data_IF_050694210847
#
_entry.id   IF_050694210847
#
_cell.length_a   1.000
_cell.length_b   1.000
_cell.length_c   1.000
_cell.angle_alpha   90.00
_cell.angle_beta   90.00
_cell.angle_gamma   90.00
#
_symmetry.space_group_name_H-M   'P 1'
#
loop_
_entity.id
_entity.type
_entity.pdbx_description
1 polymer ?
#
# COMPACT_ATOMS: atom_id res chain seq x y z
N UNK A 1 -8.53 -15.71 -12.12
CA UNK A 1 -7.27 -15.87 -11.59
C UNK A 1 -6.68 -15.22 -9.52
N UNK A 2 -6.25 -15.79 -9.41
CA UNK A 2 -6.10 -15.62 -7.48
C UNK A 2 -4.47 -14.54 -7.45
N UNK A 3 -5.87 -13.23 -7.20
CA UNK A 3 -4.82 -12.07 -7.01
C UNK A 3 -3.87 -12.28 -5.55
N UNK A 4 -2.66 -11.65 -5.80
CA UNK A 4 -1.56 -11.82 -4.99
C UNK A 4 -2.41 -10.80 -3.82
N UNK A 5 -2.06 -11.49 -2.61
CA UNK A 5 -2.14 -11.20 -1.22
C UNK A 5 -2.18 -9.48 -1.20
N UNK A 6 -0.77 -9.43 -1.23
CA UNK A 6 -0.09 -7.81 -1.58
C UNK A 6 0.86 -7.56 -2.54
N UNK A 7 0.78 -6.14 -2.74
CA UNK A 7 2.31 -5.41 -4.34
C UNK A 7 3.28 -4.65 -3.25
N UNK A 8 4.45 -5.29 -3.19
CA UNK A 8 5.55 -4.12 -2.83
C UNK A 8 6.00 -3.37 -4.24
N UNK A 9 6.36 -1.95 -3.20
CA UNK A 9 6.74 -0.47 -3.82
C UNK A 9 7.67 0.15 -3.54
N UNK A 10 8.82 -0.06 -4.27
CA UNK A 10 10.03 1.17 -3.56
C UNK A 10 9.75 2.30 -3.77
N UNK A 11 9.99 2.80 -2.25
CA UNK A 11 9.79 4.42 -1.90
C UNK A 11 10.93 5.29 -2.53
N UNK A 12 12.30 4.86 -2.59
CA UNK A 12 13.66 4.91 -2.45
C UNK A 12 14.20 4.09 -1.73
N UNK A 13 15.45 4.41 -1.25
CA UNK A 13 16.35 3.75 -0.90
C UNK A 13 16.05 2.78 0.50
N UNK A 14 15.12 3.36 1.59
CA UNK A 14 14.83 2.94 2.49
C UNK A 14 13.66 2.64 3.06
N UNK A 15 12.45 2.79 1.54
CA UNK A 15 11.21 3.01 2.24
C UNK A 15 10.73 2.11 1.41
N UNK A 16 9.90 1.30 1.81
CA UNK A 16 8.77 1.09 0.89
C UNK A 16 6.96 1.18 1.05
N UNK A 17 6.25 0.81 0.50
CA UNK A 17 4.92 0.86 0.48
C UNK A 17 4.53 -0.72 -0.30
N UNK A 18 3.73 -1.28 0.80
CA UNK A 18 2.89 -2.53 0.96
C UNK A 18 1.39 -2.40 0.57
N UNK A 19 0.84 -2.30 -0.66
CA UNK A 19 -0.30 -2.04 -1.31
C UNK A 19 -1.36 -3.72 -0.86
N UNK A 20 -2.01 -3.62 0.28
CA UNK A 20 -2.64 -4.82 0.49
C UNK A 20 -3.68 -5.28 -0.08
N UNK A 21 -4.16 -6.57 -1.00
CA UNK A 21 -5.27 -6.52 -1.59
C UNK A 21 -5.49 -7.95 -1.27
N UNK A 22 -5.69 -8.45 -0.27
CA UNK A 22 -6.35 -9.30 0.32
C UNK A 22 -7.54 -8.86 1.59
N UNK A 23 -8.75 -9.39 1.53
CA UNK A 23 -8.99 -9.84 2.74
C UNK A 23 -8.81 -10.38 4.05
N UNK A 24 -8.06 -11.02 4.13
CA UNK A 24 -7.37 -11.86 4.86
C UNK A 24 -6.88 -11.08 5.98
N UNK A 25 -6.53 -12.06 7.07
CA UNK A 25 -5.76 -10.96 8.78
C UNK A 25 -4.27 -10.93 8.07
N UNK A 26 -3.46 -9.95 8.77
CA UNK A 26 -2.53 -10.17 8.38
C UNK A 26 -1.27 -10.71 8.62
N UNK A 27 -1.56 -11.75 9.57
CA UNK A 27 -0.80 -12.66 9.88
C UNK A 27 -0.94 -13.95 8.83
N UNK A 28 -1.96 -14.15 7.58
CA UNK A 28 -1.93 -15.32 7.30
C UNK A 28 -0.47 -14.82 6.11
N UNK A 29 -0.28 -13.48 5.45
CA UNK A 29 0.37 -13.53 4.64
C UNK A 29 1.63 -12.76 5.18
N UNK A 30 2.02 -12.59 6.59
CA UNK A 30 3.26 -11.64 7.20
C UNK A 30 4.73 -12.58 6.99
N UNK A 31 4.67 -13.50 6.83
CA UNK A 31 6.11 -14.40 6.85
C UNK A 31 6.65 -14.26 5.20
N UNK A 32 5.28 -14.68 4.20
CA UNK A 32 6.05 -14.73 2.77
C UNK A 32 6.63 -12.92 2.62
N UNK A 33 5.26 -12.01 3.24
CA UNK A 33 6.06 -10.74 3.13
C UNK A 33 7.16 -10.13 3.39
N UNK A 34 7.93 -10.72 4.45
CA UNK A 34 8.97 -10.98 5.24
C UNK A 34 10.31 -11.30 4.57
N UNK A 35 9.43 -12.00 3.89
CA UNK A 35 10.87 -12.62 3.38
C UNK A 35 10.97 -12.40 1.86
N UNK A 36 9.94 -12.09 1.13
CA UNK A 36 10.35 -10.75 -0.04
C UNK A 36 10.62 -9.82 0.16
N UNK A 37 10.33 -8.95 1.32
CA UNK A 37 11.28 -7.86 1.54
C UNK A 37 13.07 -7.97 2.11
N UNK A 38 12.79 -9.07 2.45
CA UNK A 38 13.94 -9.83 2.75
C UNK A 38 15.23 -9.36 1.56
N UNK A 39 14.89 -9.83 0.65
CA UNK A 39 15.28 -9.72 -0.93
C UNK A 39 15.96 -8.27 -1.34
N UNK A 40 15.26 -7.49 -0.88
CA UNK A 40 15.73 -6.44 -1.40
C UNK A 40 17.08 -5.73 -0.55
N UNK A 41 17.54 -6.31 0.47
CA UNK A 41 18.61 -6.59 1.29
C UNK A 41 18.78 -5.01 1.58
N UNK A 42 17.76 -4.31 2.18
CA UNK A 42 17.57 -3.10 3.10
C UNK A 42 17.53 -3.00 4.27
N UNK A 43 18.59 -2.10 4.81
CA UNK A 43 18.52 -2.53 6.17
C UNK A 43 17.77 -1.24 6.78
N UNK A 44 17.35 -1.70 7.65
CA UNK A 44 16.51 -0.35 8.50
C UNK A 44 15.64 0.32 8.02
N UNK A 45 14.69 -0.59 7.09
CA UNK A 45 14.02 0.50 5.81
C UNK A 45 12.23 0.81 7.11
N UNK A 46 11.55 1.92 6.68
CA UNK A 46 10.50 2.35 6.73
C UNK A 46 9.21 1.67 5.67
N UNK A 47 8.60 0.65 6.22
CA UNK A 47 7.57 -0.14 5.68
C UNK A 47 6.30 0.17 5.99
N UNK A 48 5.54 1.15 5.43
CA UNK A 48 4.55 2.02 4.66
C UNK A 48 3.17 0.46 4.65
N UNK A 49 2.07 0.14 4.98
CA UNK A 49 1.52 -0.28 4.21
C UNK A 49 -0.05 0.51 4.21
N UNK A 50 -1.02 -0.01 2.68
CA UNK A 50 -2.21 0.88 2.30
C UNK A 50 -2.79 -0.48 2.46
N UNK A 51 -4.08 -0.29 3.66
CA UNK A 51 -4.97 -1.27 4.13
C UNK A 51 -5.98 -0.73 3.37
N UNK A 52 -6.17 0.08 2.04
CA UNK A 52 -7.19 0.69 1.67
C UNK A 52 -8.35 -0.54 0.96
N UNK A 53 -7.75 -1.65 0.76
CA UNK A 53 -8.94 -2.63 0.11
C UNK A 53 -9.54 -3.45 1.32
N UNK A 54 -8.79 -3.35 2.11
CA UNK A 54 -9.42 -4.13 3.61
C UNK A 54 -10.24 -3.18 4.40
N UNK A 55 -9.51 -2.24 4.85
CA UNK A 55 -10.01 -1.55 5.81
C UNK A 55 -10.77 -0.09 5.66
N UNK A 56 -10.19 -0.08 4.12
CA UNK A 56 -11.09 1.21 3.44
C UNK A 56 -10.54 2.85 4.29
N UNK A 57 -11.15 4.12 4.19
CA UNK A 57 -10.62 5.25 3.60
C UNK A 57 -10.09 5.46 5.12
N UNK A 58 -10.67 5.22 6.18
CA UNK A 58 -10.57 5.98 7.36
C UNK A 58 -9.59 5.20 8.62
N UNK A 59 -9.07 3.83 8.26
CA UNK A 59 -7.76 3.57 8.35
C UNK A 59 -7.39 2.42 7.65
N UNK A 60 -6.67 3.05 6.67
CA UNK A 60 -5.98 3.17 5.18
C UNK A 60 -4.11 2.99 5.73
N UNK A 61 -3.59 3.94 5.99
CA UNK A 61 -2.27 3.81 6.08
C UNK A 61 -1.43 3.29 7.57
N UNK A 62 -0.87 2.18 6.96
CA UNK A 62 0.06 1.69 8.61
C UNK A 62 1.44 1.90 8.07
N UNK A 63 2.22 1.78 9.64
CA UNK A 63 3.54 1.20 8.71
C UNK A 63 4.14 0.62 10.24
N UNK A 64 5.15 0.47 10.05
CA UNK A 64 6.40 -0.28 10.72
C UNK A 64 8.04 -0.47 10.18
N UNK A 65 8.59 -0.99 10.73
CA UNK A 65 10.02 -1.51 10.23
C UNK A 65 10.70 -2.47 9.71
N UNK A 66 11.20 -2.71 8.86
CA UNK A 66 11.79 -3.84 8.18
C UNK A 66 13.46 -3.38 9.04
N UNK A 67 14.16 -4.36 9.88
CA UNK A 67 14.81 -4.27 10.70
C UNK A 67 15.74 -5.70 10.56
N UNK A 68 17.21 -5.81 9.60
CA UNK A 68 17.57 -6.96 8.92
C UNK A 68 16.57 -7.65 7.81
N UNK A 69 16.47 -8.79 8.66
CA UNK A 69 15.23 -9.14 7.60
C UNK A 69 13.86 -9.70 8.42
N UNK A 70 14.28 -8.81 9.64
CA UNK A 70 12.32 -8.62 10.53
C UNK A 70 11.66 -7.68 10.46
N UNK A 71 10.68 -8.34 9.92
CA UNK A 71 9.70 -7.41 9.61
C UNK A 71 9.05 -6.98 11.07
N UNK A 72 8.39 -6.08 11.99
CA UNK A 72 8.27 -6.15 13.08
C UNK A 72 7.13 -5.54 12.98
N UNK A 73 6.11 -6.65 13.24
CA UNK A 73 4.59 -7.07 14.05
C UNK A 73 4.15 -6.15 14.97
N UNK A 74 4.43 -6.22 16.38
CA UNK A 74 4.41 -5.13 17.47
C UNK A 74 5.01 -4.05 17.28
N UNK A 75 5.34 -3.35 16.33
CA UNK A 75 5.31 -2.07 16.25
C UNK A 75 4.58 -1.64 14.87
N UNK A 76 3.42 -2.73 14.14
CA UNK A 76 2.67 -1.95 13.41
C UNK A 76 1.41 -1.14 13.70
N UNK A 77 1.84 0.06 13.76
CA UNK A 77 0.87 1.24 14.04
C UNK A 77 -0.08 2.13 13.22
N UNK A 78 -1.22 2.77 12.68
CA UNK A 78 -1.66 3.52 12.55
C UNK A 78 -0.43 5.38 11.95
N UNK A 79 -0.58 5.33 11.03
CA UNK A 79 0.14 6.59 10.91
C UNK A 79 -0.40 7.73 9.45
N UNK A 80 0.28 9.20 9.83
CA UNK A 80 -0.12 9.85 8.74
C UNK A 80 0.91 9.34 7.65
N UNK A 81 0.69 9.02 6.26
CA UNK A 81 1.56 8.40 5.43
C UNK A 81 2.03 10.15 4.57
N UNK A 82 3.14 9.94 4.13
CA UNK A 82 3.92 10.35 3.14
C UNK A 82 3.12 10.93 2.13
N UNK A 83 3.69 12.15 1.74
CA UNK A 83 3.06 12.48 -0.09
C UNK A 83 3.60 11.48 -0.60
N UNK A 84 5.18 11.04 -0.72
CA UNK A 84 5.11 9.88 -1.58
C UNK A 84 4.76 8.70 -1.85
N UNK A 85 4.23 8.40 -0.37
CA UNK A 85 3.28 6.82 -0.31
C UNK A 85 2.31 6.94 -0.66
N UNK A 86 1.18 8.18 -0.37
CA UNK A 86 0.15 8.30 -1.23
C UNK A 86 0.09 8.28 -2.91
N UNK A 87 0.82 8.84 -3.21
CA UNK A 87 1.21 9.48 -4.92
C UNK A 87 1.53 7.63 -5.23
N UNK A 88 2.18 7.03 -4.57
CA UNK A 88 2.89 5.29 -4.93
C UNK A 88 1.49 5.05 -4.97
N UNK A 89 0.81 4.65 -3.85
CA UNK A 89 -0.63 4.47 -3.31
C UNK A 89 -1.82 4.55 -4.66
N UNK A 90 -2.20 6.11 -4.97
CA UNK A 90 -2.71 6.48 -5.91
C UNK A 90 -2.27 6.19 -7.24
N UNK A 91 -1.27 5.99 -7.69
CA UNK A 91 -0.38 5.65 -8.76
C UNK A 91 -0.96 4.04 -9.15
N UNK A 92 -0.57 3.06 -8.04
CA UNK A 92 -1.20 1.69 -8.44
C UNK A 92 -2.40 1.66 -8.59
N UNK A 93 -3.29 1.91 -7.58
CA UNK A 93 -5.22 2.24 -7.44
C UNK A 93 -5.23 2.44 -9.26
N UNK A 94 -4.33 3.15 -9.75
CA UNK A 94 -4.53 4.00 -11.21
C UNK A 94 -4.59 3.00 -11.82
N UNK A 95 -3.57 2.11 -12.21
CA UNK A 95 -2.99 1.69 -12.82
C UNK A 95 -4.11 0.05 -12.90
N UNK A 96 -4.62 -0.11 -11.69
CA UNK A 96 -5.33 -1.61 -11.24
C UNK A 96 -6.84 -1.08 -10.78
N UNK A 97 -7.51 -0.19 -11.75
CA UNK A 97 -9.20 0.06 -10.90
C UNK A 97 -9.40 -0.97 -11.01
N UNK A 98 -9.36 -2.21 -10.97
CA UNK A 98 -10.90 -3.29 -11.16
C UNK A 98 -9.88 -4.10 -9.99
N UNK A 99 -9.12 -3.77 -9.54
CA UNK A 99 -9.07 -3.89 -7.48
C UNK A 99 -10.01 -3.20 -6.96
N UNK A 100 -10.01 -2.01 -7.06
CA UNK A 100 -10.76 -1.26 -6.03
C UNK A 100 -11.86 -1.92 -5.89
N UNK A 101 -12.91 -2.63 -7.55
CA UNK A 101 -14.35 -3.45 -7.18
C UNK A 101 -14.16 -4.24 -6.18
N UNK A 102 -13.48 -5.13 -5.95
CA UNK A 102 -13.03 -5.88 -4.88
C UNK A 102 -12.87 -5.81 -3.19
N UNK A 103 -12.49 -4.39 -2.85
CA UNK A 103 -12.33 -3.32 -1.74
C UNK A 103 -13.90 -3.56 -1.16
N UNK A 104 -13.29 -3.55 0.35
CA UNK A 104 -14.18 -2.75 1.49
C UNK A 104 -15.02 -2.15 1.43
N UNK A 105 -14.50 -0.97 -0.14
CA UNK A 105 -15.39 0.32 -0.14
C UNK A 105 -17.03 0.18 -0.39
N UNK A 106 -17.50 0.60 -0.06
CA UNK A 106 -19.13 1.01 -0.47
C UNK A 106 -18.95 1.60 -2.06
N UNK A 107 -20.18 1.10 -2.63
CA UNK A 107 -20.49 1.40 -4.15
C UNK A 107 -20.10 3.08 -4.03
N UNK A 108 -20.26 3.91 -3.35
CA UNK A 108 -20.69 5.51 -3.36
C UNK A 108 -18.84 5.79 -3.07
N UNK A 109 -18.01 4.94 -2.24
CA UNK A 109 -16.92 5.48 -1.76
C UNK A 109 -16.00 4.92 -2.98
N UNK A 110 -16.34 3.94 -3.80
CA UNK A 110 -16.08 3.56 -5.50
C UNK A 110 -15.83 4.03 -5.97
N UNK A 111 -16.99 5.11 -6.21
CA UNK A 111 -17.16 6.30 -7.51
C UNK A 111 -16.78 7.22 -7.06
N UNK A 112 -16.48 7.65 -5.87
CA UNK A 112 -15.56 9.13 -5.22
C UNK A 112 -14.30 8.95 -5.42
N UNK A 113 -13.62 7.72 -4.98
CA UNK A 113 -12.08 7.64 -5.07
C UNK A 113 -11.76 7.26 -6.12
N UNK A 114 -12.33 6.55 -7.58
CA UNK A 114 -12.09 6.41 -9.08
C UNK A 114 -11.85 8.24 -9.22
N UNK A 115 -13.02 9.04 -9.26
CA UNK A 115 -13.10 10.38 -9.73
C UNK A 115 -11.83 11.11 -8.93
N UNK A 116 -11.22 10.75 -7.77
CA UNK A 116 -9.96 11.26 -7.19
C UNK A 116 -9.08 11.22 -7.93
N UNK A 117 -8.70 9.69 -8.64
CA UNK A 117 -7.92 9.12 -8.99
C UNK A 117 -7.42 9.77 -10.40
N UNK A 118 -8.60 9.90 -11.31
CA UNK A 118 -8.62 10.87 -12.53
C UNK A 118 -8.40 11.88 -12.38
N UNK A 119 -8.76 12.47 -11.78
CA UNK A 119 -8.12 14.06 -11.45
C UNK A 119 -6.80 14.35 -11.24
N UNK A 120 -6.38 13.20 -10.87
CA UNK A 120 -4.74 13.23 -10.39
C UNK A 120 -3.68 12.84 -11.65
N UNK A 121 -4.10 12.02 -12.55
CA UNK A 121 -3.65 11.84 -13.49
C UNK A 121 -3.80 13.02 -14.89
N UNK A 122 -4.58 13.97 -14.65
CA UNK A 122 -4.67 15.11 -15.82
C UNK A 122 -3.77 15.99 -15.39
N UNK A 123 -3.17 16.33 -14.35
CA UNK A 123 -1.92 17.17 -14.01
C UNK A 123 -0.45 16.61 -14.81
N UNK A 124 -0.19 17.41 -15.77
CA UNK A 124 1.02 16.95 -16.22
C UNK A 124 1.94 17.20 -15.34
N UNK A 125 2.87 16.24 -15.05
CA UNK A 125 4.22 16.56 -14.12
C UNK A 125 5.36 17.03 -14.69
N UNK A 126 4.88 18.65 -15.09
CA UNK A 126 5.40 19.83 -15.79
C UNK A 126 4.83 20.80 -15.12
N UNK A 127 5.52 21.21 -13.93
CA UNK A 127 5.86 22.40 -13.45
C UNK A 127 7.56 22.40 -12.86
N UNK A 128 8.72 22.35 -13.44
CA UNK A 128 9.64 22.56 -13.67
C UNK A 128 9.93 24.06 -14.19
#
# INVERSE_FOLDING_TARGET
MKTKDYQIISLGERSFLVVVLSLEMTDYYWTALQSELAKYNVADAEVYFDFLYRNGLKNRFFKTKLMGVSLLNNSLRKCKATQECISASDKFFTLHKDVIEHSVLSSIQKTFFRKKLDRTNILPTNVL
#
